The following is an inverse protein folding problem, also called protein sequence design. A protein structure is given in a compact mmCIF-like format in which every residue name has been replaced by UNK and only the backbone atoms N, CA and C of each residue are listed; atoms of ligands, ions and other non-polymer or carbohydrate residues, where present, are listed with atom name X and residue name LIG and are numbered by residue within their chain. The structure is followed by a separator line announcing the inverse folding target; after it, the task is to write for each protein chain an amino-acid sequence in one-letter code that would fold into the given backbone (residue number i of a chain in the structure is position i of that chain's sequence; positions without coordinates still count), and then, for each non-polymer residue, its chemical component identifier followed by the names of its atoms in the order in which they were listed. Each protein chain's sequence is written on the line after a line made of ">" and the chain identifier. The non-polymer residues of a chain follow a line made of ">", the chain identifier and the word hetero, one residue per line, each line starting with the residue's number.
data_IF_882379616427
#
_entry.id   IF_882379616427
#
_cell.length_a   1.000
_cell.length_b   1.000
_cell.length_c   1.000
_cell.angle_alpha   90.00
_cell.angle_beta   90.00
_cell.angle_gamma   90.00
#
_symmetry.space_group_name_H-M   'P 1'
#
loop_
_entity.id
_entity.type
_entity.pdbx_description
1 polymer ?
#
# COMPACT_ATOMS: atom_id res chain seq x y z
N UNK A 1 -28.38 -12.68 13.72
CA UNK A 1 -29.69 -13.16 12.14
C UNK A 1 -30.62 -12.93 12.96
N UNK A 2 -31.38 -12.05 13.26
CA UNK A 2 -33.45 -12.48 13.20
C UNK A 2 -33.92 -11.31 12.20
N UNK A 3 -34.50 -12.08 11.48
CA UNK A 3 -35.20 -11.32 10.58
C UNK A 3 -36.67 -12.04 10.54
N UNK A 4 -37.73 -10.79 10.84
CA UNK A 4 -39.13 -10.25 10.71
C UNK A 4 -39.81 -8.98 11.36
N UNK A 5 -40.33 -8.33 10.25
CA UNK A 5 -42.04 -8.22 10.21
C UNK A 5 -42.31 -7.14 9.17
N UNK A 6 -42.51 -7.63 7.87
CA UNK A 6 -43.36 -6.57 7.20
C UNK A 6 -44.86 -7.11 7.27
N UNK A 7 -46.01 -6.06 7.04
CA UNK A 7 -47.21 -6.20 6.42
C UNK A 7 -48.13 -5.44 6.95
N UNK A 8 -48.61 -4.32 5.95
CA UNK A 8 -49.76 -3.48 6.53
C UNK A 8 -50.94 -3.95 6.47
N UNK A 9 -51.79 -3.55 6.24
CA UNK A 9 -52.51 -1.72 6.08
C UNK A 9 -53.57 -1.01 6.75
N UNK A 10 -54.59 -0.34 6.01
CA UNK A 10 -55.29 1.07 6.02
C UNK A 10 -56.41 1.20 6.77
N UNK A 11 -56.70 2.73 6.84
CA UNK A 11 -58.15 3.37 7.22
C UNK A 11 -57.48 4.85 6.78
N UNK A 12 -58.74 4.92 5.83
CA UNK A 12 -59.84 6.21 5.28
C UNK A 12 -60.16 7.40 6.34
N UNK A 13 -60.99 8.56 6.45
CA UNK A 13 -60.78 9.60 7.15
C UNK A 13 -61.69 10.05 7.43
N UNK A 14 -61.83 11.43 7.91
CA UNK A 14 -62.83 12.20 8.20
C UNK A 14 -62.67 13.67 7.46
N UNK A 15 -62.84 14.31 6.57
CA UNK A 15 -64.25 15.46 6.24
C UNK A 15 -63.23 16.43 6.74
N UNK A 16 -62.98 17.23 5.55
CA UNK A 16 -63.66 19.23 6.03
C UNK A 16 -63.23 20.11 6.91
N UNK A 17 -62.42 20.60 6.78
CA UNK A 17 -62.41 22.52 7.21
C UNK A 17 -61.98 22.92 6.31
N UNK A 18 -63.06 23.49 5.18
CA UNK A 18 -62.69 25.20 4.49
C UNK A 18 -62.51 25.68 5.75
N UNK A 19 -60.92 26.55 5.57
CA UNK A 19 -61.00 28.08 6.33
C UNK A 19 -60.65 28.94 5.01
N UNK A 20 -61.50 29.75 4.39
CA UNK A 20 -61.09 30.65 2.98
C UNK A 20 -60.54 31.46 4.13
N UNK A 21 -59.01 31.47 3.99
CA UNK A 21 -58.12 33.06 4.26
C UNK A 21 -58.34 33.72 3.02
N UNK A 22 -58.26 35.07 2.88
CA UNK A 22 -57.75 35.50 1.53
C UNK A 22 -56.47 35.80 1.70
N UNK A 23 -56.08 35.46 0.66
CA UNK A 23 -54.96 35.47 0.40
C UNK A 23 -53.26 34.76 -0.45
N UNK A 24 -54.32 34.16 -1.68
CA UNK A 24 -53.47 32.76 -2.35
C UNK A 24 -54.17 33.26 -3.38
N UNK A 25 -54.08 34.90 -4.02
CA UNK A 25 -53.79 34.98 -5.65
C UNK A 25 -52.51 35.34 -5.84
N UNK A 26 -51.33 33.91 -6.01
CA UNK A 26 -50.51 33.87 -5.98
C UNK A 26 -49.56 32.40 -6.32
N UNK A 27 -50.33 31.86 -7.08
CA UNK A 27 -49.68 30.83 -7.88
C UNK A 27 -50.08 30.55 -9.33
N UNK A 28 -50.71 31.21 -9.98
CA UNK A 28 -50.58 31.37 -11.23
C UNK A 28 -48.98 32.19 -11.56
N UNK A 29 -47.75 31.59 -11.27
CA UNK A 29 -46.78 31.74 -11.69
C UNK A 29 -46.88 31.82 -13.44
N UNK A 30 -47.50 32.74 -14.09
CA UNK A 30 -47.40 31.91 -16.08
C UNK A 30 -46.13 32.28 -16.04
N UNK A 31 -46.38 31.08 -17.04
CA UNK A 31 -44.46 31.24 -17.57
C UNK A 31 -44.14 32.41 -18.09
N UNK A 32 -42.87 33.17 -17.93
CA UNK A 32 -42.37 34.20 -18.29
C UNK A 32 -42.39 34.39 -19.44
N UNK A 33 -43.55 35.37 -19.80
CA UNK A 33 -43.81 35.41 -21.06
C UNK A 33 -42.82 36.20 -22.14
N UNK A 34 -41.67 35.61 -22.43
CA UNK A 34 -40.65 36.27 -23.34
C UNK A 34 -41.18 37.30 -24.52
N UNK A 35 -42.34 37.62 -24.61
CA UNK A 35 -42.93 38.15 -25.68
C UNK A 35 -42.59 40.01 -25.51
N UNK A 36 -42.23 40.53 -24.32
CA UNK A 36 -41.45 42.06 -23.95
C UNK A 36 -40.45 42.01 -23.88
N UNK A 37 -39.53 41.24 -24.23
CA UNK A 37 -37.81 41.38 -24.09
C UNK A 37 -37.00 41.52 -25.59
N UNK A 38 -38.01 42.38 -26.39
CA UNK A 38 -37.33 43.44 -27.48
C UNK A 38 -35.86 43.92 -27.58
N UNK A 39 -35.66 43.63 -26.21
CA UNK A 39 -34.25 43.61 -26.81
C UNK A 39 -33.24 42.47 -27.43
N UNK A 40 -32.77 42.82 -28.39
CA UNK A 40 -32.15 42.34 -29.89
C UNK A 40 -32.33 41.63 -30.02
N UNK A 41 -32.24 41.86 -31.79
CA UNK A 41 -33.38 40.70 -32.73
C UNK A 41 -32.52 39.24 -32.85
N UNK A 42 -32.90 38.21 -31.60
CA UNK A 42 -32.34 37.09 -31.20
C UNK A 42 -34.06 35.66 -31.52
N UNK A 43 -34.09 35.60 -33.21
CA UNK A 43 -35.46 34.85 -32.90
C UNK A 43 -35.08 33.41 -31.80
N UNK A 44 -36.50 33.11 -31.83
CA UNK A 44 -37.05 31.95 -30.84
C UNK A 44 -35.86 30.42 -31.22
N UNK A 45 -35.46 30.65 -32.30
CA UNK A 45 -34.32 29.55 -32.56
C UNK A 45 -33.15 29.99 -32.50
N UNK A 46 -32.64 30.87 -32.51
CA UNK A 46 -31.25 31.19 -31.69
C UNK A 46 -30.98 30.80 -30.30
N UNK A 47 -31.92 31.54 -29.64
CA UNK A 47 -32.17 30.80 -27.85
C UNK A 47 -32.27 29.40 -27.89
N UNK A 48 -32.67 28.39 -28.87
CA UNK A 48 -32.73 26.99 -28.75
C UNK A 48 -31.50 26.87 -28.82
N UNK A 49 -30.70 27.50 -29.85
CA UNK A 49 -29.15 26.76 -30.21
C UNK A 49 -28.48 27.30 -29.11
N UNK A 50 -28.68 28.36 -28.47
CA UNK A 50 -27.76 28.73 -27.68
C UNK A 50 -27.93 27.77 -26.17
N UNK A 51 -28.74 27.48 -25.67
CA UNK A 51 -29.51 26.88 -25.14
C UNK A 51 -29.03 25.45 -25.17
N UNK A 52 -29.53 24.84 -26.06
CA UNK A 52 -28.80 23.54 -26.38
C UNK A 52 -27.08 23.17 -26.66
N UNK A 53 -26.56 24.29 -26.76
CA UNK A 53 -25.04 23.99 -26.97
C UNK A 53 -24.60 24.69 -25.65
N UNK A 54 -25.24 25.24 -24.63
CA UNK A 54 -25.06 25.57 -22.97
C UNK A 54 -25.11 24.27 -22.53
N UNK A 55 -25.98 22.92 -23.01
CA UNK A 55 -26.46 21.71 -22.41
C UNK A 55 -25.65 20.59 -22.84
N UNK A 56 -25.31 20.84 -24.11
CA UNK A 56 -23.98 19.93 -24.89
C UNK A 56 -22.48 19.80 -23.93
N UNK A 57 -22.09 21.34 -23.58
CA UNK A 57 -21.14 22.19 -23.04
C UNK A 57 -21.19 21.28 -21.91
N UNK A 58 -22.18 21.39 -20.91
CA UNK A 58 -22.71 21.14 -19.33
C UNK A 58 -22.66 19.05 -19.17
N UNK A 59 -22.63 18.47 -20.19
CA UNK A 59 -22.80 17.19 -20.37
C UNK A 59 -21.49 16.87 -20.65
N UNK A 60 -20.61 17.38 -21.90
CA UNK A 60 -18.93 17.22 -21.93
C UNK A 60 -18.16 17.72 -20.63
N UNK A 61 -18.34 18.58 -19.73
CA UNK A 61 -17.97 18.91 -18.77
C UNK A 61 -18.20 17.62 -17.38
N UNK A 62 -19.67 17.42 -17.27
CA UNK A 62 -20.08 16.31 -16.71
C UNK A 62 -19.49 15.10 -16.71
N UNK A 63 -19.46 14.49 -17.84
CA UNK A 63 -18.55 12.83 -18.24
C UNK A 63 -17.00 13.12 -18.22
N UNK A 64 -16.66 14.44 -18.51
CA UNK A 64 -15.23 14.68 -18.49
C UNK A 64 -14.57 14.42 -16.74
N UNK A 65 -15.70 15.20 -16.08
CA UNK A 65 -15.34 14.72 -13.77
C UNK A 65 -15.79 13.56 -13.99
N UNK A 66 -16.68 12.57 -14.37
CA UNK A 66 -17.10 11.14 -14.29
C UNK A 66 -16.05 10.49 -14.75
N UNK A 67 -15.39 10.41 -15.76
CA UNK A 67 -14.28 9.81 -16.37
C UNK A 67 -13.06 10.10 -15.31
N UNK A 68 -12.72 10.92 -15.21
CA UNK A 68 -11.76 11.12 -14.23
C UNK A 68 -11.73 10.79 -13.12
N UNK A 69 -12.96 10.68 -12.22
CA UNK A 69 -13.47 9.67 -11.09
C UNK A 69 -13.25 8.48 -11.33
N UNK A 70 -13.81 8.02 -12.36
CA UNK A 70 -13.82 6.78 -12.49
C UNK A 70 -12.22 6.05 -12.31
N UNK A 71 -11.56 6.67 -13.27
CA UNK A 71 -10.11 6.13 -13.83
C UNK A 71 -9.10 6.41 -11.88
N UNK A 72 -9.48 7.94 -11.02
CA UNK A 72 -8.78 7.54 -10.24
C UNK A 72 -9.37 6.85 -9.14
N UNK A 73 -10.38 6.22 -8.93
CA UNK A 73 -10.90 4.74 -8.39
C UNK A 73 -10.73 3.81 -9.06
N UNK A 74 -10.49 3.24 -10.37
CA UNK A 74 -9.64 1.92 -10.75
C UNK A 74 -8.23 2.36 -10.22
N UNK A 75 -7.47 3.00 -10.43
CA UNK A 75 -5.70 3.07 -9.96
C UNK A 75 -5.85 2.98 -8.45
N UNK A 76 -6.72 3.51 -7.41
CA UNK A 76 -6.57 3.35 -6.46
C UNK A 76 -6.87 1.69 -6.22
N UNK A 77 -8.14 1.14 -6.48
CA UNK A 77 -8.24 0.15 -6.76
C UNK A 77 -6.66 -1.24 -7.28
N UNK A 78 -6.23 -1.05 -8.06
CA UNK A 78 -4.86 -1.53 -8.59
C UNK A 78 -4.19 -0.97 -7.43
N UNK A 79 -3.75 -0.13 -7.46
CA UNK A 79 -2.47 0.22 -6.15
C UNK A 79 -2.83 -0.65 -4.94
N UNK A 80 -4.48 -0.93 -4.52
CA UNK A 80 -4.37 -1.87 -3.31
C UNK A 80 -4.36 -3.14 -3.69
N UNK A 81 -4.74 -3.74 -4.85
CA UNK A 81 -4.38 -5.17 -5.04
C UNK A 81 -2.84 -5.28 -5.22
N UNK A 82 -2.03 -4.17 -5.86
CA UNK A 82 -0.61 -4.34 -6.24
C UNK A 82 -0.04 -4.40 -4.30
N UNK A 83 -0.56 -3.69 -3.52
CA UNK A 83 0.07 -3.83 -1.78
C UNK A 83 -0.35 -5.02 -1.18
N UNK A 84 -1.62 -5.71 -1.98
CA UNK A 84 -2.05 -6.47 -0.65
C UNK A 84 -1.55 -8.26 -1.26
N UNK A 85 -1.27 -7.62 -2.63
CA UNK A 85 -0.44 -9.29 -3.24
C UNK A 85 1.07 -9.16 -2.54
N UNK A 86 1.78 -8.31 -2.36
CA UNK A 86 2.91 -8.09 -1.55
C UNK A 86 3.26 -8.14 -0.02
N UNK A 87 1.73 -8.11 0.60
CA UNK A 87 2.09 -8.19 1.95
C UNK A 87 1.72 -9.73 1.96
N UNK A 88 1.07 -10.21 0.99
CA UNK A 88 0.78 -11.52 0.69
C UNK A 88 1.94 -12.36 1.03
N UNK A 89 3.27 -12.06 -0.43
CA UNK A 89 4.14 -12.98 -0.10
C UNK A 89 4.91 -12.41 0.81
N UNK A 90 4.52 -11.19 1.59
CA UNK A 90 5.68 -11.33 2.72
C UNK A 90 4.68 -12.41 3.91
N UNK A 91 3.81 -12.67 3.87
CA UNK A 91 3.20 -13.43 5.11
C UNK A 91 3.36 -14.53 4.81
N UNK A 92 3.39 -14.93 3.44
CA UNK A 92 3.83 -16.71 3.23
C UNK A 92 5.24 -16.92 3.45
N UNK A 93 6.40 -15.92 2.79
CA UNK A 93 7.83 -15.65 3.40
C UNK A 93 7.84 -15.93 4.87
N UNK A 94 7.32 -15.30 5.71
CA UNK A 94 7.69 -14.94 7.02
C UNK A 94 6.96 -16.60 7.76
N UNK A 95 6.11 -16.91 6.90
CA UNK A 95 5.49 -18.24 7.78
C UNK A 95 6.17 -19.57 7.07
N UNK A 96 7.24 -19.05 6.34
CA UNK A 96 8.02 -20.31 5.84
C UNK A 96 8.79 -19.70 7.16
N UNK A 97 9.79 -19.05 7.10
CA UNK A 97 10.61 -19.01 8.12
C UNK A 97 9.93 -18.97 9.62
N UNK A 98 9.11 -19.14 9.85
CA UNK A 98 8.45 -19.51 11.35
C UNK A 98 8.16 -21.12 11.42
N UNK A 99 8.06 -21.58 10.34
CA UNK A 99 7.46 -23.01 10.66
C UNK A 99 9.33 -23.57 10.13
N UNK A 100 10.60 -23.06 9.79
CA UNK A 100 11.92 -22.99 9.96
C UNK A 100 12.10 -23.12 11.35
N UNK A 101 12.41 -21.83 11.99
CA UNK A 101 12.71 -21.61 13.45
C UNK A 101 11.57 -22.35 14.75
N UNK A 102 10.62 -22.17 13.99
CA UNK A 102 9.60 -23.42 15.16
C UNK A 102 10.15 -25.53 14.89
N UNK A 103 10.77 -26.16 14.30
CA UNK A 103 11.41 -27.18 13.71
C UNK A 103 12.54 -27.01 15.56
N UNK A 104 12.24 -28.25 16.27
CA UNK A 104 12.92 -28.70 17.69
C UNK A 104 14.75 -28.65 16.97
N UNK A 105 14.80 -29.19 15.58
CA UNK A 105 16.27 -28.82 15.89
C UNK A 105 17.01 -27.28 15.78
N UNK A 106 16.00 -26.47 15.07
CA UNK A 106 16.71 -24.83 15.39
C UNK A 106 16.71 -24.63 16.82
N UNK A 107 15.47 -25.04 17.46
CA UNK A 107 15.18 -24.53 18.83
C UNK A 107 16.39 -25.31 19.73
N UNK A 108 16.84 -26.80 19.81
CA UNK A 108 18.36 -27.59 20.41
C UNK A 108 18.88 -26.55 20.00
N UNK A 109 19.51 -26.23 18.54
CA UNK A 109 20.68 -25.24 18.33
C UNK A 109 21.13 -23.81 18.47
N UNK A 110 19.83 -23.18 19.10
CA UNK A 110 19.81 -21.82 19.46
C UNK A 110 19.96 -22.47 21.50
N UNK A 111 19.14 -23.05 21.74
CA UNK A 111 19.37 -23.52 22.96
C UNK A 111 20.31 -24.05 23.34
N UNK A 112 21.31 -24.38 22.61
CA UNK A 112 22.97 -24.79 22.81
C UNK A 112 23.73 -23.55 23.00
N UNK A 113 23.53 -22.62 21.92
CA UNK A 113 24.32 -21.35 21.96
C UNK A 113 24.11 -20.68 23.45
N UNK A 114 22.79 -20.32 23.78
CA UNK A 114 22.47 -19.91 25.08
C UNK A 114 22.75 -20.93 26.71
N UNK A 115 24.12 -21.95 26.46
CA UNK A 115 23.90 -22.71 27.62
C UNK A 115 23.07 -23.79 27.60
N UNK A 116 21.73 -23.72 27.35
CA UNK A 116 20.69 -24.30 28.16
C UNK A 116 20.28 -25.91 26.95
N UNK A 117 21.60 -26.25 26.65
CA UNK A 117 21.50 -27.44 25.36
C UNK A 117 20.96 -28.65 26.47
N UNK A 118 21.49 -29.89 25.82
CA UNK A 118 21.04 -31.21 26.70
C UNK A 118 22.44 -31.23 27.57
N UNK A 119 21.67 -32.72 28.74
CA UNK A 119 22.66 -32.66 29.55
C UNK A 119 23.31 -33.44 29.23
N UNK A 120 23.93 -33.67 27.87
CA UNK A 120 25.54 -34.24 27.09
C UNK A 120 25.75 -33.52 26.73
N UNK A 121 25.05 -32.26 26.00
CA UNK A 121 26.04 -31.09 25.51
C UNK A 121 27.19 -30.60 26.54
N UNK A 122 28.24 -30.70 25.75
CA UNK A 122 29.29 -29.86 26.21
C UNK A 122 29.91 -28.58 25.15
N UNK A 123 30.17 -27.32 25.72
CA UNK A 123 30.40 -26.20 24.98
C UNK A 123 31.51 -26.51 24.37
N UNK A 124 32.13 -25.76 23.46
CA UNK A 124 33.37 -26.15 22.81
C UNK A 124 34.03 -24.80 23.65
N UNK A 125 34.66 -24.76 24.67
CA UNK A 125 35.29 -23.76 25.25
C UNK A 125 36.96 -24.30 25.41
N UNK A 126 37.79 -23.32 24.77
CA UNK A 126 39.17 -23.26 24.92
C UNK A 126 39.61 -23.17 26.44
N UNK A 127 40.37 -24.27 26.96
CA UNK A 127 41.15 -23.95 28.40
C UNK A 127 41.60 -22.91 28.44
N UNK A 128 41.52 -22.37 30.21
CA UNK A 128 42.20 -21.10 30.35
C UNK A 128 43.76 -21.07 30.02
N UNK A 129 44.14 -20.57 29.04
CA UNK A 129 45.73 -20.69 28.65
C UNK A 129 45.93 -21.60 27.85
N UNK A 130 44.67 -21.91 27.05
CA UNK A 130 45.16 -22.80 25.58
C UNK A 130 46.12 -21.88 24.67
N UNK A 131 47.13 -21.89 24.55
CA UNK A 131 47.89 -21.79 23.22
C UNK A 131 47.29 -21.02 22.11
N UNK A 132 47.34 -19.92 21.41
CA UNK A 132 46.59 -19.00 20.08
C UNK A 132 47.06 -20.46 18.79
N UNK A 133 45.97 -20.53 18.54
CA UNK A 133 45.97 -21.25 17.44
C UNK A 133 46.86 -20.47 16.00
N UNK A 134 47.37 -21.40 15.41
CA UNK A 134 48.39 -20.77 14.47
C UNK A 134 47.87 -20.19 13.48
N UNK A 135 48.89 -19.22 12.75
CA UNK A 135 47.67 -17.69 12.17
C UNK A 135 47.28 -18.47 10.69
N UNK A 136 47.74 -19.85 10.16
CA UNK A 136 47.50 -20.53 8.89
C UNK A 136 46.44 -21.64 9.40
N UNK A 137 46.05 -21.71 11.14
CA UNK A 137 44.69 -22.71 11.22
C UNK A 137 43.65 -22.47 11.17
N UNK A 138 42.82 -23.44 10.85
CA UNK A 138 41.35 -22.99 10.21
C UNK A 138 40.78 -22.60 11.54
N UNK A 139 40.16 -21.33 11.29
CA UNK A 139 39.54 -20.97 12.64
C UNK A 139 40.32 -19.98 13.58
N UNK A 140 41.48 -19.69 12.81
CA UNK A 140 42.59 -18.73 13.90
C UNK A 140 42.18 -17.86 13.54
N UNK A 141 42.34 -16.83 14.70
CA UNK A 141 41.68 -14.82 14.71
C UNK A 141 42.70 -14.03 13.17
N UNK A 142 43.54 -14.50 12.67
CA UNK A 142 44.26 -14.35 11.66
C UNK A 142 43.36 -14.55 10.02
N UNK A 143 42.67 -15.75 9.84
CA UNK A 143 41.96 -16.02 9.06
C UNK A 143 40.20 -15.82 9.17
N UNK A 144 40.32 -14.95 10.04
CA UNK A 144 38.62 -14.46 10.27
C UNK A 144 38.50 -13.56 9.47
N UNK A 145 36.96 -13.68 9.04
CA UNK A 145 36.54 -12.41 7.61
C UNK A 145 36.48 -10.96 8.35
N UNK A 146 37.49 -10.01 8.25
CA UNK A 146 37.94 -8.63 8.80
C UNK A 146 39.47 -8.50 9.25
N UNK A 147 40.18 -10.11 9.72
CA UNK A 147 41.27 -9.90 10.52
C UNK A 147 41.89 -8.71 9.48
N UNK A 148 42.51 -7.86 10.66
CA UNK A 148 43.54 -6.87 9.82
C UNK A 148 44.89 -7.32 9.14
N UNK A 149 44.83 -7.88 7.87
CA UNK A 149 46.04 -7.80 7.13
C UNK A 149 46.61 -6.55 6.92
N UNK A 150 48.05 -7.06 7.35
CA UNK A 150 48.95 -5.65 6.78
C UNK A 150 48.93 -5.36 5.48
N UNK A 151 48.22 -4.31 5.81
CA UNK A 151 48.43 -3.71 3.75
C UNK A 151 49.47 -3.45 3.42
N UNK A 152 49.38 -5.10 2.45
CA UNK A 152 50.70 -5.05 1.11
C UNK A 152 50.01 -3.21 0.17
N UNK A 153 51.64 -2.75 -0.25
CA UNK A 153 50.97 -1.79 -1.20
C UNK A 153 50.94 -2.71 -2.61
N UNK A 154 49.92 -2.36 -3.48
CA UNK A 154 49.50 -2.53 -4.65
C UNK A 154 51.22 -3.22 -5.00
N UNK A 155 51.53 -2.38 -5.72
CA UNK A 155 53.06 -1.91 -6.11
C UNK A 155 54.08 -3.79 -5.76
N UNK A 156 53.96 -3.73 -4.66
CA UNK A 156 54.63 -4.98 -3.81
C UNK A 156 53.66 -6.08 -3.81
N UNK A 157 52.98 -5.96 -4.41
CA UNK A 157 51.85 -7.60 -5.11
C UNK A 157 51.78 -7.70 -6.03
N UNK A 158 52.02 -6.90 -7.46
CA UNK A 158 52.96 -6.72 -8.18
C UNK A 158 53.69 -7.06 -8.21
N UNK A 159 54.92 -6.79 -8.02
CA UNK A 159 56.04 -6.96 -7.75
C UNK A 159 56.89 -8.14 -7.77
N UNK A 160 55.79 -8.77 -6.86
CA UNK A 160 55.81 -10.19 -5.98
C UNK A 160 55.53 -11.32 -7.04
N UNK A 161 54.09 -10.61 -7.84
CA UNK A 161 53.81 -11.58 -9.16
C UNK A 161 54.61 -11.68 -9.97
N UNK A 162 55.39 -10.86 -10.57
CA UNK A 162 56.38 -10.49 -11.65
C UNK A 162 57.53 -11.36 -11.12
N UNK A 163 58.23 -11.30 -10.20
CA UNK A 163 59.59 -11.47 -9.87
C UNK A 163 59.66 -12.23 -7.94
N UNK A 164 58.65 -12.73 -7.91
CA UNK A 164 58.69 -13.40 -6.86
C UNK A 164 58.90 -12.84 -5.60
N UNK A 165 58.41 -13.40 -4.31
CA UNK A 165 58.26 -13.08 -3.22
C UNK A 165 59.58 -12.38 -2.78
N UNK A 166 59.83 -11.16 -2.14
CA UNK A 166 61.22 -10.63 -1.72
C UNK A 166 62.05 -11.85 -0.40
N UNK A 167 63.26 -11.97 -0.56
CA UNK A 167 63.67 -12.60 0.14
C UNK A 167 63.42 -12.60 2.22
N UNK A 168 63.05 -13.32 2.63
CA UNK A 168 62.89 -12.86 4.22
C UNK A 168 63.82 -12.73 4.91
N UNK A 169 64.04 -11.81 5.63
CA UNK A 169 65.03 -11.41 6.57
C UNK A 169 64.90 -12.12 8.11
#
# INVERSE_FOLDING_TARGET
>A
MNPSRGSEPPREPPEATEVTGPGEARQRAGMPSLQGLTVAGITRRRVAWLLGGLIAAWIVVVFARQVGEAAAKSAQADQARLANARVTEDVAALQHELDLIQRQAYIEQAARGLGLGGQTDHPFALAPGAPALAANAPGSAAMRLGAQETPSSPLEVWLSLLFGPPPSD
#
